data_IF_573193461078
#
_entry.id   IF_573193461078
#
_cell.length_a   1.000
_cell.length_b   1.000
_cell.length_c   1.000
_cell.angle_alpha   90.00
_cell.angle_beta   90.00
_cell.angle_gamma   90.00
#
_symmetry.space_group_name_H-M   'P 1'
#
loop_
_entity.id
_entity.type
_entity.pdbx_description
1 polymer ?
#
# COMPACT_ATOMS: atom_id res chain seq x y z
N UNK A 1 38.08 -41.34 -92.70
CA UNK A 1 39.09 -41.80 -93.28
C UNK A 1 39.84 -41.88 -92.05
N UNK A 2 39.79 -42.95 -92.02
CA UNK A 2 41.19 -44.09 -91.57
C UNK A 2 42.46 -42.56 -90.57
N UNK A 3 43.15 -43.34 -90.16
CA UNK A 3 44.05 -45.08 -89.47
C UNK A 3 44.08 -45.26 -88.48
N UNK A 4 44.13 -45.98 -87.07
CA UNK A 4 44.78 -47.33 -86.56
C UNK A 4 46.32 -46.94 -86.41
N UNK A 5 46.86 -47.57 -84.66
CA UNK A 5 47.80 -48.22 -85.15
C UNK A 5 47.99 -48.59 -83.47
N UNK A 6 48.06 -49.15 -82.86
CA UNK A 6 48.34 -50.67 -81.99
C UNK A 6 49.45 -50.23 -81.42
N UNK A 7 49.37 -51.07 -80.26
CA UNK A 7 50.34 -51.94 -79.40
C UNK A 7 51.71 -51.71 -79.25
N UNK A 8 52.35 -52.14 -77.81
CA UNK A 8 51.96 -53.35 -76.84
C UNK A 8 52.65 -52.73 -75.43
N UNK A 9 51.59 -53.62 -74.78
CA UNK A 9 52.31 -53.51 -73.26
C UNK A 9 53.42 -54.28 -72.88
N UNK A 10 54.03 -53.38 -71.68
CA UNK A 10 54.86 -53.99 -70.59
C UNK A 10 53.87 -54.14 -69.26
N UNK A 11 53.88 -55.55 -68.83
CA UNK A 11 53.31 -55.93 -66.69
C UNK A 11 54.76 -55.59 -66.31
N UNK A 12 54.53 -54.36 -65.38
CA UNK A 12 55.36 -53.97 -63.90
C UNK A 12 54.36 -54.52 -62.89
N UNK A 13 54.53 -55.63 -61.97
CA UNK A 13 54.67 -56.20 -61.17
C UNK A 13 55.05 -55.10 -59.70
N UNK A 14 54.50 -54.69 -59.02
CA UNK A 14 54.81 -54.03 -58.56
C UNK A 14 54.00 -54.09 -56.89
N UNK A 15 54.94 -55.12 -56.34
CA UNK A 15 54.50 -55.45 -54.38
C UNK A 15 54.59 -54.61 -53.93
N UNK A 16 53.13 -53.65 -53.34
CA UNK A 16 53.17 -52.66 -51.91
C UNK A 16 52.93 -53.37 -51.12
N UNK A 17 54.11 -53.33 -50.56
CA UNK A 17 54.03 -53.21 -48.81
C UNK A 17 53.04 -52.71 -47.71
N UNK A 18 51.75 -52.88 -47.78
CA UNK A 18 51.34 -52.18 -46.97
C UNK A 18 51.57 -52.02 -45.32
N UNK A 19 52.70 -51.01 -44.81
CA UNK A 19 52.96 -51.20 -43.65
C UNK A 19 51.17 -50.37 -42.68
N UNK A 20 50.68 -51.20 -42.11
CA UNK A 20 49.65 -51.10 -41.02
C UNK A 20 50.43 -49.96 -39.92
N UNK A 21 50.07 -48.82 -40.14
CA UNK A 21 50.69 -48.27 -38.96
C UNK A 21 49.70 -48.21 -37.46
N UNK A 22 50.01 -48.62 -36.55
CA UNK A 22 49.01 -48.28 -35.43
C UNK A 22 48.43 -47.26 -35.42
N UNK A 23 46.86 -47.15 -34.95
CA UNK A 23 46.08 -46.19 -34.87
C UNK A 23 46.45 -45.59 -33.55
N UNK A 24 47.19 -44.80 -33.36
CA UNK A 24 46.92 -44.10 -31.95
C UNK A 24 45.77 -43.43 -31.66
N UNK A 25 45.36 -44.32 -30.65
CA UNK A 25 44.16 -43.86 -30.01
C UNK A 25 44.10 -42.86 -29.54
N UNK A 26 43.33 -41.43 -30.14
CA UNK A 26 43.45 -40.48 -29.43
C UNK A 26 42.48 -40.36 -28.18
N UNK A 27 43.57 -40.54 -27.41
CA UNK A 27 42.88 -39.71 -25.81
C UNK A 27 41.52 -38.84 -25.83
N UNK A 28 40.47 -39.28 -25.98
CA UNK A 28 39.76 -38.62 -26.07
C UNK A 28 39.45 -37.24 -25.31
N UNK A 29 39.80 -36.11 -25.36
CA UNK A 29 40.32 -35.11 -23.98
C UNK A 29 38.53 -34.92 -23.36
N UNK A 30 38.23 -35.23 -22.25
CA UNK A 30 36.96 -35.19 -21.61
C UNK A 30 36.72 -33.80 -21.67
N UNK A 31 35.16 -33.62 -21.94
CA UNK A 31 35.15 -31.55 -22.19
C UNK A 31 35.22 -31.53 -21.14
N UNK A 32 35.84 -30.06 -20.72
CA UNK A 32 35.96 -29.73 -19.06
C UNK A 32 34.50 -28.63 -19.30
N UNK A 33 33.41 -29.24 -17.93
CA UNK A 33 32.63 -28.42 -18.02
C UNK A 33 32.72 -27.57 -16.59
N UNK A 34 32.29 -26.56 -16.20
CA UNK A 34 32.33 -25.71 -14.65
C UNK A 34 30.86 -26.31 -14.03
N UNK A 35 31.24 -26.92 -12.72
CA UNK A 35 30.29 -27.45 -11.42
C UNK A 35 30.16 -26.38 -10.73
N UNK A 36 28.98 -26.85 -10.24
CA UNK A 36 28.85 -26.08 -8.75
C UNK A 36 27.96 -26.99 -8.07
N UNK A 37 27.86 -26.84 -6.59
CA UNK A 37 26.90 -27.22 -5.73
C UNK A 37 25.63 -26.09 -5.27
N UNK A 38 24.20 -26.65 -5.44
CA UNK A 38 23.70 -25.47 -5.53
C UNK A 38 23.37 -24.53 -4.10
N UNK A 39 22.84 -23.67 -4.04
CA UNK A 39 22.85 -23.30 -2.59
C UNK A 39 21.70 -23.14 -1.98
N UNK A 40 21.54 -23.62 -0.62
CA UNK A 40 20.48 -23.76 0.15
C UNK A 40 20.44 -23.08 1.10
N UNK A 41 19.27 -22.06 1.07
CA UNK A 41 19.06 -21.31 2.50
C UNK A 41 17.78 -21.13 2.25
N UNK A 42 17.59 -20.46 3.72
CA UNK A 42 16.27 -19.97 3.71
C UNK A 42 15.52 -19.05 3.11
N UNK A 43 14.57 -18.93 2.59
CA UNK A 43 13.98 -17.85 1.59
C UNK A 43 12.63 -17.81 2.09
N UNK A 44 12.17 -16.82 1.91
CA UNK A 44 10.20 -15.86 1.82
C UNK A 44 9.96 -16.20 0.11
N UNK A 45 8.87 -16.34 -0.24
CA UNK A 45 8.32 -16.09 -1.72
C UNK A 45 7.66 -14.70 -1.28
N UNK A 46 8.24 -13.57 -2.23
CA UNK A 46 7.68 -12.26 -2.09
C UNK A 46 7.07 -12.38 -3.32
N UNK A 47 5.52 -11.77 -3.22
CA UNK A 47 4.56 -11.60 -4.67
C UNK A 47 4.41 -9.57 -4.64
N UNK A 48 4.71 -9.64 -5.78
CA UNK A 48 4.61 -8.24 -6.47
C UNK A 48 3.24 -7.34 -7.09
N UNK A 49 2.94 -6.61 -6.45
CA UNK A 49 1.55 -5.85 -7.08
C UNK A 49 1.93 -4.38 -7.02
N UNK A 50 0.96 -4.07 -8.06
CA UNK A 50 1.00 -2.04 -8.52
C UNK A 50 -0.25 -1.82 -7.37
N UNK A 51 -0.30 -0.65 -7.18
CA UNK A 51 -1.26 0.27 -6.36
C UNK A 51 -1.14 1.29 -6.31
N UNK A 52 -1.68 2.27 -5.46
CA UNK A 52 -1.72 3.26 -5.56
C UNK A 52 -2.13 3.71 -3.94
N UNK A 53 -1.07 4.80 -3.08
CA UNK A 53 -1.46 5.77 -1.95
C UNK A 53 -2.61 6.55 -2.00
N UNK A 54 -3.04 6.43 -1.04
CA UNK A 54 -4.58 7.36 -0.34
C UNK A 54 -4.56 7.59 1.09
N UNK A 55 -5.28 8.65 0.94
CA UNK A 55 -4.66 9.46 2.22
C UNK A 55 -5.61 8.63 3.41
N UNK A 56 -5.50 8.38 4.37
CA UNK A 56 -6.22 7.62 5.29
C UNK A 56 -7.86 8.35 5.80
N UNK A 57 -7.43 9.48 6.12
CA UNK A 57 -8.70 10.73 5.84
C UNK A 57 -8.57 11.94 4.84
N UNK A 58 -9.29 12.16 3.91
CA UNK A 58 -9.56 13.74 2.97
C UNK A 58 -11.11 14.02 3.63
N UNK A 59 -10.98 15.05 4.24
CA UNK A 59 -12.19 16.45 4.28
C UNK A 59 -12.50 17.17 3.44
N UNK A 60 -13.40 17.46 2.78
CA UNK A 60 -14.23 18.78 1.79
C UNK A 60 -14.15 19.82 3.05
N UNK A 61 -13.84 21.05 3.02
CA UNK A 61 -14.15 21.68 4.25
C UNK A 61 -15.01 22.81 3.78
N UNK A 62 -16.26 22.84 4.61
CA UNK A 62 -17.18 23.49 4.01
C UNK A 62 -17.44 24.52 4.91
N UNK A 63 -18.22 25.83 4.77
CA UNK A 63 -18.99 26.78 6.22
C UNK A 63 -20.58 26.21 6.40
N UNK A 64 -20.30 25.98 7.84
CA UNK A 64 -22.01 25.92 8.08
C UNK A 64 -23.22 27.38 7.89
N UNK A 65 -22.10 28.40 7.76
CA UNK A 65 -22.89 29.86 7.85
C UNK A 65 -22.94 30.50 6.30
N UNK A 66 -23.81 31.05 5.84
CA UNK A 66 -23.56 31.82 4.58
C UNK A 66 -23.26 33.15 4.86
N UNK A 67 -22.45 33.72 4.17
CA UNK A 67 -21.86 35.21 3.97
C UNK A 67 -20.67 35.53 3.38
N UNK A 68 -20.37 36.83 2.96
CA UNK A 68 -18.82 36.88 2.33
C UNK A 68 -18.07 36.54 3.17
N UNK A 69 -16.80 36.09 2.36
CA UNK A 69 -15.90 35.43 3.00
C UNK A 69 -15.02 36.90 2.95
N UNK A 70 -14.32 36.96 4.82
CA UNK A 70 -13.73 37.85 4.86
C UNK A 70 -12.08 37.66 4.38
N UNK A 71 -11.48 36.52 5.10
CA UNK A 71 -10.29 36.32 5.84
C UNK A 71 -9.96 34.74 5.38
N UNK A 72 -8.75 34.68 4.74
CA UNK A 72 -8.04 33.16 4.83
C UNK A 72 -6.44 33.65 5.48
N UNK A 73 -6.39 32.48 6.23
CA UNK A 73 -5.38 32.28 7.09
C UNK A 73 -4.17 30.90 6.68
N UNK A 74 -4.03 30.81 5.65
CA UNK A 74 -3.07 29.48 5.26
C UNK A 74 -2.53 29.99 3.43
N UNK A 75 -1.57 29.43 3.44
CA UNK A 75 -1.02 29.38 2.04
C UNK A 75 -1.34 27.99 1.65
N UNK A 76 -1.77 28.42 -0.02
CA UNK A 76 -2.02 26.85 -1.10
C UNK A 76 -0.96 26.07 -0.62
N UNK A 77 -1.31 24.33 -0.38
CA UNK A 77 -0.63 23.34 -0.46
C UNK A 77 0.22 23.18 1.16
N UNK A 78 0.20 24.04 2.38
CA UNK A 78 0.93 24.32 3.15
C UNK A 78 0.09 23.47 4.34
N UNK A 79 0.57 22.75 4.97
CA UNK A 79 0.99 21.69 6.27
C UNK A 79 -0.39 22.37 7.31
N UNK A 80 -1.21 22.16 7.88
CA UNK A 80 -2.04 22.48 9.07
C UNK A 80 -2.14 21.42 10.08
N UNK A 81 -2.92 22.12 11.16
CA UNK A 81 -3.10 21.23 12.32
C UNK A 81 -4.29 21.49 12.32
N UNK A 82 -4.93 20.22 13.05
CA UNK A 82 -6.44 20.06 13.94
C UNK A 82 -6.08 21.37 14.37
N UNK A 83 -7.62 22.53 14.04
CA UNK A 83 -8.07 23.51 15.10
C UNK A 83 -7.19 24.80 14.35
N UNK A 84 -6.19 24.71 13.47
CA UNK A 84 -5.43 25.79 13.14
C UNK A 84 -6.65 26.62 12.17
N UNK A 85 -6.80 27.92 12.45
CA UNK A 85 -8.01 29.06 11.94
C UNK A 85 -7.40 28.89 9.74
N UNK A 86 -8.60 28.63 9.30
CA UNK A 86 -8.79 28.60 7.49
C UNK A 86 -8.81 30.11 7.33
N UNK A 87 -10.27 29.80 7.12
CA UNK A 87 -11.05 30.92 6.80
C UNK A 87 -12.52 31.68 7.97
N UNK A 88 -12.10 32.62 7.57
CA UNK A 88 -13.19 33.65 8.60
C UNK A 88 -14.54 34.46 7.52
N UNK A 89 -15.59 34.07 7.92
CA UNK A 89 -17.01 34.80 7.23
C UNK A 89 -17.04 36.32 7.68
N UNK A 90 -17.45 37.09 6.81
CA UNK A 90 -17.84 38.44 8.08
C UNK A 90 -18.63 38.21 9.29
N UNK A 91 -18.40 38.76 10.33
CA UNK A 91 -18.79 38.15 11.42
C UNK A 91 -19.67 39.46 11.99
N UNK A 92 -19.75 41.00 11.15
CA UNK A 92 -20.60 41.51 11.82
C UNK A 92 -21.85 41.72 11.53
N UNK A 93 -22.67 40.96 10.88
CA UNK A 93 -24.36 40.34 10.92
C UNK A 93 -24.20 39.47 12.12
N UNK A 94 -23.48 38.66 12.65
CA UNK A 94 -23.97 37.33 13.31
C UNK A 94 -23.28 38.02 15.12
N UNK A 95 -22.13 39.06 14.70
CA UNK A 95 -22.41 40.11 16.05
C UNK A 95 -23.50 40.59 16.85
N UNK A 96 -23.80 41.56 15.38
CA UNK A 96 -25.29 41.76 15.73
C UNK A 96 -26.53 41.36 16.19
N UNK A 97 -26.75 39.83 15.72
CA UNK A 97 -27.12 39.18 15.67
C UNK A 97 -27.55 38.51 17.20
N UNK A 98 -26.09 38.49 17.66
CA UNK A 98 -25.79 38.24 19.22
C UNK A 98 -26.09 38.62 20.15
N UNK A 99 -25.73 40.15 19.86
CA UNK A 99 -26.29 41.78 20.77
C UNK A 99 -27.73 41.50 20.45
N UNK A 100 -28.35 41.76 19.62
CA UNK A 100 -29.98 41.47 19.96
C UNK A 100 -30.46 40.04 20.87
N UNK A 101 -30.07 39.12 20.70
CA UNK A 101 -30.62 38.22 21.57
C UNK A 101 -29.84 38.32 22.98
N UNK A 102 -29.02 38.46 23.31
CA UNK A 102 -28.65 39.22 24.45
C UNK A 102 -29.43 39.75 25.50
N UNK A 103 -29.67 41.28 24.44
CA UNK A 103 -30.63 42.10 24.47
C UNK A 103 -32.21 41.89 25.28
N UNK A 104 -32.43 40.53 24.42
CA UNK A 104 -33.79 39.97 24.64
C UNK A 104 -33.29 39.15 25.92
N UNK A 105 -32.81 38.52 26.51
CA UNK A 105 -32.50 37.62 27.25
C UNK A 105 -32.64 38.64 28.62
N UNK A 106 -32.02 39.96 28.40
CA UNK A 106 -32.03 41.07 29.66
C UNK A 106 -33.62 41.79 30.25
N UNK A 107 -34.50 41.21 29.16
CA UNK A 107 -35.59 41.65 28.99
C UNK A 107 -36.52 40.36 29.56
N UNK A 108 -36.31 39.63 29.25
CA UNK A 108 -36.67 38.29 29.42
C UNK A 108 -36.45 38.10 31.58
N UNK A 109 -35.29 38.92 31.58
CA UNK A 109 -34.92 38.39 33.06
C UNK A 109 -35.22 39.15 33.71
N UNK A 110 -35.58 40.69 33.04
CA UNK A 110 -36.06 41.77 33.69
C UNK A 110 -37.96 41.49 34.73
N UNK A 111 -38.54 40.57 33.39
CA UNK A 111 -39.98 40.43 33.72
C UNK A 111 -40.17 38.80 34.47
N UNK A 112 -39.35 38.25 34.60
CA UNK A 112 -39.02 37.33 35.35
C UNK A 112 -39.10 37.62 37.10
N UNK A 113 -37.97 38.41 37.31
CA UNK A 113 -37.42 39.50 38.70
C UNK A 113 -39.01 39.80 39.10
N UNK A 114 -39.99 40.45 37.54
CA UNK A 114 -40.81 41.60 38.74
C UNK A 114 -42.12 40.66 38.96
N UNK A 115 -42.11 38.94 37.88
CA UNK A 115 -42.99 38.18 38.15
C UNK A 115 -42.77 37.15 39.44
N UNK A 116 -41.48 36.84 39.87
CA UNK A 116 -41.21 36.42 41.28
C UNK A 116 -41.59 37.56 42.31
N UNK A 117 -41.24 38.88 42.49
CA UNK A 117 -41.33 39.93 43.08
C UNK A 117 -43.48 40.11 43.46
N UNK A 118 -43.98 39.95 42.27
CA UNK A 118 -45.49 40.28 42.61
C UNK A 118 -45.80 38.80 42.94
N UNK A 119 -45.47 37.25 42.70
CA UNK A 119 -46.07 36.22 43.00
C UNK A 119 -45.86 35.83 44.25
N UNK A 120 -44.52 36.29 44.76
CA UNK A 120 -43.99 36.45 46.88
C UNK A 120 -44.81 37.14 47.44
N UNK A 121 -45.41 38.65 47.00
CA UNK A 121 -46.23 39.73 47.83
C UNK A 121 -47.35 39.06 47.53
N UNK A 122 -48.03 38.35 46.53
CA UNK A 122 -49.35 37.56 46.89
C UNK A 122 -49.42 36.61 47.30
N UNK A 123 -48.40 35.84 46.89
CA UNK A 123 -48.56 34.86 48.46
C UNK A 123 -48.32 35.09 49.97
N UNK A 124 -47.81 36.18 50.40
CA UNK A 124 -47.91 36.46 51.48
C UNK A 124 -49.45 37.01 52.17
N UNK A 125 -50.21 37.69 50.84
CA UNK A 125 -51.08 38.70 51.47
C UNK A 125 -52.25 38.06 51.52
N UNK A 126 -52.36 36.40 50.30
CA UNK A 126 -52.92 35.27 50.48
C UNK A 126 -53.36 34.35 51.87
N UNK A 127 -51.86 34.66 52.26
CA UNK A 127 -51.83 33.90 53.87
C UNK A 127 -52.83 34.46 54.72
N UNK A 128 -52.45 35.50 54.70
CA UNK A 128 -53.63 36.58 55.64
C UNK A 128 -54.62 37.01 55.70
N UNK A 129 -55.41 36.19 54.16
CA UNK A 129 -56.80 36.08 53.30
C UNK A 129 -57.14 37.28 53.46
N UNK A 130 -55.71 38.35 52.93
CA UNK A 130 -56.21 39.91 52.48
C UNK A 130 -56.73 39.78 50.76
N UNK A 131 -55.84 38.58 49.74
CA UNK A 131 -56.03 38.64 48.58
C UNK A 131 -56.79 37.33 48.23
N UNK A 132 -57.69 36.85 46.81
CA UNK A 132 -58.15 35.83 46.58
C UNK A 132 -57.09 34.60 45.83
N UNK A 133 -57.63 33.18 46.04
CA UNK A 133 -56.67 32.83 45.72
C UNK A 133 -56.56 32.91 44.21
N UNK A 134 -57.73 33.10 43.39
CA UNK A 134 -57.88 33.15 42.02
C UNK A 134 -56.37 33.80 42.09
N UNK A 135 -56.29 35.13 42.54
CA UNK A 135 -55.13 35.82 42.08
C UNK A 135 -53.82 35.33 42.30
N UNK A 136 -53.74 34.72 43.46
CA UNK A 136 -52.24 33.81 43.34
C UNK A 136 -52.03 32.83 42.47
N UNK A 137 -53.04 32.14 41.44
CA UNK A 137 -53.11 31.27 40.26
C UNK A 137 -52.57 31.45 39.23
N UNK A 138 -53.06 33.12 38.95
CA UNK A 138 -52.50 34.09 37.89
C UNK A 138 -51.65 34.41 37.93
N UNK A 139 -50.81 35.38 39.12
CA UNK A 139 -49.50 35.40 39.64
C UNK A 139 -48.85 34.21 39.65
N UNK A 140 -48.88 33.03 39.80
CA UNK A 140 -48.32 31.50 39.48
C UNK A 140 -48.22 31.50 38.07
N UNK A 141 -49.07 31.47 37.39
CA UNK A 141 -49.38 31.01 35.97
C UNK A 141 -48.28 32.23 35.04
N UNK A 142 -48.37 33.27 35.79
CA UNK A 142 -47.39 34.66 34.78
C UNK A 142 -45.81 34.19 35.15
N UNK A 143 -45.71 33.79 36.44
CA UNK A 143 -44.64 33.29 37.18
C UNK A 143 -43.49 32.10 35.98
N UNK A 144 -44.79 30.89 35.63
CA UNK A 144 -44.33 29.88 35.05
C UNK A 144 -44.15 30.32 33.81
N UNK A 145 -44.56 30.97 33.26
CA UNK A 145 -44.70 32.05 31.70
C UNK A 145 -43.47 32.31 31.80
N UNK A 146 -42.92 33.46 32.39
CA UNK A 146 -41.53 34.47 32.43
C UNK A 146 -40.23 33.33 32.54
N UNK A 147 -40.59 31.94 33.50
CA UNK A 147 -39.39 31.23 33.65
C UNK A 147 -39.23 29.91 32.19
N UNK A 148 -40.81 30.18 31.48
CA UNK A 148 -40.21 29.45 30.32
C UNK A 148 -39.82 30.63 29.11
N UNK A 149 -40.16 31.48 29.46
CA UNK A 149 -39.34 32.69 28.24
C UNK A 149 -38.06 33.32 28.33
N UNK A 150 -37.72 33.30 29.49
CA UNK A 150 -36.06 33.27 30.14
C UNK A 150 -35.33 31.95 29.26
N UNK A 151 -35.78 30.42 29.53
CA UNK A 151 -35.55 29.70 28.47
C UNK A 151 -35.51 29.79 26.95
N UNK A 152 -36.51 29.99 26.39
CA UNK A 152 -36.73 30.66 25.41
C UNK A 152 -35.58 31.46 24.28
N UNK A 153 -35.46 32.89 25.33
CA UNK A 153 -34.24 33.82 25.13
C UNK A 153 -32.74 32.93 25.40
N UNK A 154 -32.14 32.42 26.33
CA UNK A 154 -31.52 31.52 26.55
C UNK A 154 -30.67 30.85 25.17
N UNK A 155 -31.85 29.97 24.89
CA UNK A 155 -31.73 29.29 23.70
C UNK A 155 -31.48 30.04 22.46
N UNK A 156 -31.99 31.52 22.35
CA UNK A 156 -32.12 32.09 20.96
C UNK A 156 -29.99 33.11 21.24
N UNK A 157 -29.85 33.19 22.42
CA UNK A 157 -28.74 33.74 22.76
C UNK A 157 -27.76 32.41 22.06
N UNK A 158 -27.38 31.17 22.73
CA UNK A 158 -26.91 29.68 22.12
C UNK A 158 -27.01 29.94 20.70
N UNK A 159 -27.85 29.61 20.22
CA UNK A 159 -27.54 29.79 18.40
C UNK A 159 -26.64 30.90 18.09
N UNK A 160 -27.44 32.19 17.99
CA UNK A 160 -26.80 33.70 18.06
C UNK A 160 -25.23 32.94 17.99
N UNK A 161 -24.46 32.50 19.29
CA UNK A 161 -23.04 32.40 19.62
C UNK A 161 -22.32 31.32 19.01
N UNK A 162 -23.30 30.25 18.77
CA UNK A 162 -22.85 28.97 17.98
C UNK A 162 -22.64 29.67 16.42
N UNK A 163 -23.58 30.30 15.38
CA UNK A 163 -23.66 30.81 13.99
C UNK A 163 -22.20 31.73 14.11
N UNK A 164 -21.94 32.92 14.92
CA UNK A 164 -20.90 33.59 15.15
C UNK A 164 -19.59 32.66 15.05
N UNK A 165 -19.52 31.63 16.31
CA UNK A 165 -18.32 30.84 16.52
C UNK A 165 -18.49 30.00 14.99
N UNK A 166 -19.55 29.76 13.72
CA UNK A 166 -19.24 28.90 12.79
C UNK A 166 -18.65 29.71 11.48
N UNK A 167 -18.68 31.21 11.39
CA UNK A 167 -18.04 32.29 11.07
C UNK A 167 -16.31 32.01 10.90
N UNK A 168 -16.28 31.36 12.16
CA UNK A 168 -14.25 30.64 11.98
C UNK A 168 -14.08 29.14 11.23
N UNK A 169 -13.95 29.14 10.48
CA UNK A 169 -13.58 27.84 9.64
C UNK A 169 -12.32 27.24 10.01
N UNK A 170 -12.49 26.25 10.50
CA UNK A 170 -10.80 25.80 11.32
C UNK A 170 -10.38 24.08 10.80
N UNK A 171 -9.69 24.06 10.60
CA UNK A 171 -9.32 22.82 10.10
C UNK A 171 -9.92 21.22 11.43
N UNK A 172 -10.50 20.68 10.66
CA UNK A 172 -10.98 19.39 11.18
C UNK A 172 -9.56 18.52 11.14
N UNK A 173 -9.06 18.45 11.04
CA UNK A 173 -7.75 17.11 10.53
C UNK A 173 -6.35 18.18 10.72
N UNK A 174 -5.30 17.38 10.85
CA UNK A 174 -4.37 17.81 10.63
C UNK A 174 -3.21 17.19 9.19
N UNK A 175 -3.43 18.08 8.26
CA UNK A 175 -2.50 17.63 7.24
C UNK A 175 -2.77 18.35 5.80
N UNK A 176 -2.23 18.30 4.85
CA UNK A 176 -1.85 19.49 3.79
C UNK A 176 -3.10 19.45 3.55
N UNK A 177 -3.39 21.27 2.93
CA UNK A 177 -4.75 22.27 2.36
C UNK A 177 -4.45 21.95 1.17
N UNK A 178 -5.27 21.58 0.40
CA UNK A 178 -5.21 22.30 -1.00
C UNK A 178 -4.88 23.48 -1.29
N UNK A 179 -5.46 24.18 -2.36
CA UNK A 179 -5.62 25.66 -3.03
C UNK A 179 -7.29 25.93 -2.73
N UNK A 180 -7.35 27.31 -1.95
CA UNK A 180 -8.38 27.73 -1.80
C UNK A 180 -9.24 28.25 -2.77
N UNK A 181 -10.69 27.42 -3.47
CA UNK A 181 -11.31 27.33 -3.98
C UNK A 181 -12.29 28.88 -4.47
N UNK A 182 -12.35 29.34 -3.35
CA UNK A 182 -13.33 30.54 -3.29
C UNK A 182 -12.06 31.68 -2.47
N UNK A 183 -12.02 33.08 -3.68
CA UNK A 183 -11.29 34.00 -2.97
C UNK A 183 -11.97 35.16 -1.91
N UNK A 184 -11.67 35.63 -1.07
CA UNK A 184 -12.62 37.06 0.29
C UNK A 184 -13.03 38.09 -0.94
N UNK A 185 -13.92 38.24 -0.36
CA UNK A 185 -14.98 39.19 -1.21
C UNK A 185 -15.85 38.19 -1.66
N UNK A 186 -16.11 36.98 -1.98
CA UNK A 186 -17.35 36.31 -2.68
C UNK A 186 -17.78 35.81 -1.51
N UNK A 187 -19.07 35.41 -2.34
CA UNK A 187 -20.58 34.78 -1.40
C UNK A 187 -19.92 33.65 -1.09
N UNK A 188 -20.30 33.03 0.29
CA UNK A 188 -19.85 31.43 0.28
C UNK A 188 -21.60 31.26 1.31
N UNK A 189 -22.27 30.00 0.65
CA UNK A 189 -23.48 29.37 0.60
C UNK A 189 -23.63 28.28 1.65
N UNK A 190 -24.28 28.40 2.88
CA UNK A 190 -23.93 27.39 3.93
C UNK A 190 -24.02 26.18 3.31
N UNK A 191 -23.17 25.21 3.96
CA UNK A 191 -23.28 23.52 3.42
C UNK A 191 -23.37 22.86 1.63
N UNK A 192 -23.16 24.32 1.20
CA UNK A 192 -23.10 23.85 -0.34
C UNK A 192 -21.58 24.13 -0.47
N UNK A 193 -20.91 25.59 -0.67
CA UNK A 193 -19.74 26.33 -0.98
C UNK A 193 -18.73 25.03 -0.17
N UNK A 194 -17.57 24.46 -1.01
CA UNK A 194 -16.56 23.96 -0.54
C UNK A 194 -15.23 24.97 -0.82
N UNK A 195 -14.65 25.32 0.20
CA UNK A 195 -13.37 26.12 0.55
C UNK A 195 -12.40 26.00 0.15
N UNK A 196 -12.05 24.53 0.32
CA UNK A 196 -10.86 23.83 0.20
C UNK A 196 -10.75 22.11 0.66
N UNK A 197 -9.73 21.62 0.51
CA UNK A 197 -9.72 20.07 0.90
C UNK A 197 -8.71 19.86 1.86
N UNK A 198 -8.78 18.82 2.88
CA UNK A 198 -7.61 18.81 3.43
C UNK A 198 -7.17 17.09 3.55
N UNK A 199 -6.20 16.58 3.36
CA UNK A 199 -6.19 15.39 2.86
C UNK A 199 -4.77 14.95 4.07
N UNK A 200 -5.19 13.91 4.80
CA UNK A 200 -3.99 13.44 6.15
C UNK A 200 -2.66 12.68 5.07
N UNK A 201 -1.64 13.02 5.24
CA UNK A 201 -0.43 12.45 4.94
C UNK A 201 0.50 11.54 5.75
N UNK A 202 0.24 11.90 7.21
CA UNK A 202 1.26 10.63 8.05
C UNK A 202 0.17 9.58 9.04
N UNK A 203 -0.58 8.97 9.08
CA UNK A 203 0.00 7.85 8.26
C UNK A 203 -0.72 8.03 6.96
N UNK A 204 -0.52 6.97 5.98
CA UNK A 204 -0.85 6.95 4.76
C UNK A 204 -1.11 5.50 4.20
N UNK A 205 -2.22 5.26 3.64
CA UNK A 205 -2.58 4.07 3.22
C UNK A 205 -2.01 3.81 1.64
N UNK A 206 -2.06 2.50 1.64
CA UNK A 206 -1.54 1.80 -0.17
C UNK A 206 -2.56 0.81 -0.09
N UNK A 207 -3.43 0.94 -1.20
CA UNK A 207 -4.58 -0.02 -1.65
C UNK A 207 -4.04 -0.55 -3.01
N UNK A 208 -4.12 -2.01 -3.32
CA UNK A 208 -3.69 -3.04 -4.49
C UNK A 208 -4.52 -4.51 -4.42
N UNK A 209 -4.49 -4.81 -5.58
CA UNK A 209 -5.70 -5.28 -6.02
C UNK A 209 -4.90 -6.79 -5.83
N UNK A 210 -5.38 -7.94 -5.21
CA UNK A 210 -4.80 -9.29 -5.39
C UNK A 210 -5.93 -10.61 -5.97
N UNK A 211 -5.03 -11.47 -6.54
CA UNK A 211 -6.20 -12.56 -7.44
C UNK A 211 -6.90 -13.29 -6.41
N UNK A 212 -7.76 -14.12 -6.80
CA UNK A 212 -8.30 -15.25 -6.14
C UNK A 212 -7.19 -16.08 -5.27
N UNK A 213 -6.18 -16.61 -6.03
CA UNK A 213 -5.85 -17.71 -5.61
C UNK A 213 -4.44 -17.06 -4.77
N UNK A 214 -4.22 -16.28 -4.68
CA UNK A 214 -3.06 -15.09 -3.88
C UNK A 214 -3.51 -14.77 -2.59
N UNK A 215 -4.54 -14.56 -2.61
CA UNK A 215 -5.56 -14.41 -1.42
C UNK A 215 -5.98 -15.37 -1.16
N UNK A 216 -6.35 -16.72 -1.15
CA UNK A 216 -6.35 -18.04 -0.44
C UNK A 216 -4.82 -18.21 0.35
N UNK A 217 -3.92 -18.16 -0.24
CA UNK A 217 -2.21 -18.09 -0.13
C UNK A 217 -2.40 -17.50 1.03
N UNK A 218 -2.08 -16.31 0.95
CA UNK A 218 -2.45 -14.97 2.43
C UNK A 218 -3.06 -15.75 3.52
N UNK A 219 -4.61 -15.64 3.13
CA UNK A 219 -5.05 -16.14 4.16
C UNK A 219 -4.75 -17.69 4.99
N UNK A 220 -4.04 -18.41 4.33
CA UNK A 220 -3.44 -19.81 4.46
C UNK A 220 -2.55 -19.54 5.47
N UNK A 221 -1.44 -18.52 4.90
CA UNK A 221 0.37 -18.23 5.72
C UNK A 221 -1.06 -17.33 7.08
N UNK A 222 -1.73 -16.58 7.08
CA UNK A 222 -2.28 -15.76 8.16
C UNK A 222 -2.38 -16.81 8.73
N UNK A 223 -3.59 -17.82 9.09
CA UNK A 223 -3.83 -18.26 9.93
C UNK A 223 -2.82 -19.49 10.71
N UNK A 224 -1.73 -19.81 9.91
CA UNK A 224 -0.61 -19.93 10.43
C UNK A 224 0.22 -19.82 11.22
N UNK A 225 0.34 -18.14 11.43
CA UNK A 225 0.79 -16.93 12.15
C UNK A 225 -0.24 -17.06 13.25
N UNK A 226 -1.14 -17.39 13.60
CA UNK A 226 -1.91 -17.38 14.17
C UNK A 226 -2.96 -16.00 14.22
N UNK A 227 -3.33 -15.43 13.06
CA UNK A 227 -4.14 -14.23 12.69
C UNK A 227 -4.55 -14.67 11.73
N UNK A 228 -6.13 -13.48 11.24
CA UNK A 228 -7.06 -13.73 10.18
C UNK A 228 -6.91 -12.37 9.46
N UNK A 229 -6.57 -12.19 8.15
CA UNK A 229 -6.30 -11.45 6.74
C UNK A 229 -7.12 -10.09 7.02
N UNK A 230 -8.80 -10.87 7.46
CA UNK A 230 -9.77 -9.40 7.75
C UNK A 230 -9.94 -8.96 8.50
N UNK A 231 -8.88 -9.25 10.35
CA UNK A 231 -9.06 -9.06 11.15
C UNK A 231 -7.90 -7.59 11.48
N UNK A 232 -7.42 -6.79 10.56
CA UNK A 232 -6.01 -6.36 10.49
C UNK A 232 -5.06 -6.15 11.75
N UNK A 233 -4.68 -7.47 11.74
CA UNK A 233 -3.81 -8.02 12.59
C UNK A 233 -2.93 -7.86 11.82
N UNK A 234 -2.40 -6.70 11.20
CA UNK A 234 -0.72 -6.70 11.22
C UNK A 234 0.03 -7.55 10.50
N UNK A 235 -0.48 -8.68 10.36
CA UNK A 235 0.32 -10.29 10.26
C UNK A 235 1.50 -10.15 9.39
N UNK A 236 1.30 -9.76 7.89
CA UNK A 236 2.24 -9.24 6.82
C UNK A 236 2.83 -8.11 6.66
N UNK A 237 3.82 -8.45 6.69
CA UNK A 237 4.87 -6.96 6.56
C UNK A 237 4.61 -6.95 4.94
N UNK A 238 4.94 -5.66 4.56
CA UNK A 238 4.72 -5.51 2.84
C UNK A 238 5.73 -4.66 2.86
N UNK A 239 6.42 -4.35 1.49
CA UNK A 239 7.53 -3.34 1.18
C UNK A 239 6.99 -2.80 0.08
N UNK A 240 6.75 -1.51 -0.05
CA UNK A 240 6.39 -0.70 -0.97
C UNK A 240 8.13 0.48 -1.40
N UNK A 241 7.95 -0.49 -3.15
CA UNK A 241 8.76 1.11 -3.75
C UNK A 241 8.02 1.57 -5.00
N UNK A 242 8.51 3.17 -4.95
CA UNK A 242 7.95 3.85 -5.46
C UNK A 242 9.32 4.20 -6.99
N UNK A 243 8.67 4.94 -7.44
CA UNK A 243 9.62 5.35 -8.93
C UNK A 243 10.92 5.88 -8.83
N UNK A 244 10.63 6.70 -7.61
CA UNK A 244 12.23 7.11 -7.54
C UNK A 244 13.48 6.03 -7.01
N UNK A 245 14.32 5.62 -7.12
CA UNK A 245 15.23 4.83 -7.28
C UNK A 245 16.21 5.17 -6.47
N UNK A 246 16.27 6.48 -5.65
CA UNK A 246 16.77 7.00 -4.97
C UNK A 246 16.27 6.85 -3.13
N UNK A 247 15.47 6.92 -3.51
CA UNK A 247 14.48 6.23 -1.90
C UNK A 247 14.67 4.49 -1.70
N UNK A 248 14.84 4.00 -0.65
CA UNK A 248 14.80 3.18 0.28
C UNK A 248 13.62 2.84 -0.19
N UNK A 249 13.11 0.93 -0.52
CA UNK A 249 11.70 0.61 -0.07
C UNK A 249 11.33 1.19 1.67
N UNK A 250 10.05 1.42 1.17
CA UNK A 250 8.95 1.95 2.54
C UNK A 250 8.28 0.39 2.88
N UNK A 251 8.82 0.39 4.42
CA UNK A 251 8.06 -0.68 5.11
C UNK A 251 6.97 -0.29 5.83
N UNK A 252 5.62 -1.21 5.50
CA UNK A 252 4.95 -1.14 5.80
C UNK A 252 3.65 -2.57 6.42
N UNK A 253 2.53 -2.26 7.11
CA UNK A 253 1.72 -3.77 7.51
C UNK A 253 0.30 -4.06 6.80
N UNK A 254 0.16 -4.70 5.95
CA UNK A 254 -0.98 -5.16 5.75
C UNK A 254 -2.37 -4.75 7.16
N UNK A 255 -3.12 -4.38 6.68
CA UNK A 255 -3.67 -3.78 7.84
C UNK A 255 -5.33 -4.23 7.86
N UNK A 256 -6.10 -4.15 6.42
CA UNK A 256 -7.56 -4.43 6.21
C UNK A 256 -7.45 -4.91 4.37
N UNK A 257 -8.16 -5.77 4.30
CA UNK A 257 -9.18 -6.62 3.16
C UNK A 257 -10.50 -6.42 3.17
N UNK A 258 -10.76 -6.12 1.52
CA UNK A 258 -12.12 -5.95 1.77
C UNK A 258 -12.91 -7.08 2.20
N UNK A 259 -14.59 -7.08 2.26
CA UNK A 259 -15.04 -8.03 2.51
C UNK A 259 -15.70 -9.48 1.67
N UNK A 260 -15.26 -8.81 0.21
CA UNK A 260 -15.52 -9.55 -0.74
C UNK A 260 -14.75 -9.14 -2.27
N UNK A 261 -14.79 -10.61 -3.38
CA UNK A 261 -13.98 -10.74 -3.98
C UNK A 261 -15.06 -9.88 -5.35
N UNK A 262 -14.26 -8.99 -5.98
CA UNK A 262 -14.55 -8.34 -6.84
C UNK A 262 -15.28 -9.65 -8.17
N UNK A 263 -16.30 -9.46 -8.63
CA UNK A 263 -17.38 -10.05 -9.49
C UNK A 263 -16.84 -10.54 -10.58
N UNK A 264 -16.45 -9.16 -10.81
CA UNK A 264 -15.84 -8.79 -12.69
C UNK A 264 -14.39 -9.04 -12.82
N UNK A 265 -13.79 -8.87 -11.97
CA UNK A 265 -11.97 -8.77 -11.90
C UNK A 265 -11.59 -9.98 -11.13
N UNK A 266 -12.20 -10.80 -10.48
CA UNK A 266 -11.77 -11.86 -9.56
C UNK A 266 -10.75 -11.87 -8.71
N UNK A 267 -10.33 -10.15 -8.45
CA UNK A 267 -9.74 -9.63 -7.17
C UNK A 267 -10.10 -9.03 -5.69
N UNK A 268 -9.53 -9.25 -4.83
CA UNK A 268 -10.07 -8.13 -3.37
C UNK A 268 -8.94 -7.43 -3.37
N UNK A 269 -9.54 -5.97 -3.19
CA UNK A 269 -8.43 -5.34 -2.33
C UNK A 269 -7.87 -5.23 -1.28
N UNK A 270 -6.94 -5.10 -0.79
CA UNK A 270 -6.04 -4.95 0.29
C UNK A 270 -5.59 -3.34 0.68
N UNK A 271 -5.00 -3.14 1.56
CA UNK A 271 -4.99 -2.14 2.36
C UNK A 271 -3.57 -2.71 3.45
N UNK A 272 -2.60 -1.76 2.56
CA UNK A 272 -1.64 -1.76 3.77
C UNK A 272 -1.26 -0.04 4.25
N UNK A 273 -0.71 -0.10 5.64
CA UNK A 273 -0.50 1.37 6.22
C UNK A 273 0.96 1.26 6.48
N UNK A 274 1.41 2.86 6.27
CA UNK A 274 2.71 2.96 6.19
C UNK A 274 2.88 4.34 6.72
N UNK A 275 3.68 4.40 8.02
CA UNK A 275 4.40 6.19 8.40
C UNK A 275 5.00 6.64 7.08
N UNK A 276 4.62 8.20 7.60
CA UNK A 276 5.17 9.07 6.30
C UNK A 276 5.23 10.43 6.69
N UNK A 277 6.44 10.38 7.73
CA UNK A 277 6.94 11.33 8.68
C UNK A 277 7.30 12.21 7.93
N UNK A 278 8.02 12.10 6.38
CA UNK A 278 8.93 12.95 5.75
C UNK A 278 7.89 13.33 5.04
N UNK A 279 6.91 13.18 4.60
CA UNK A 279 5.87 13.67 3.65
C UNK A 279 5.86 13.43 1.94
N UNK A 280 7.25 12.25 2.36
CA UNK A 280 7.36 11.92 0.52
C UNK A 280 5.91 11.67 -0.15
N UNK A 281 5.42 10.24 0.58
CA UNK A 281 4.52 9.44 0.13
C UNK A 281 3.62 10.52 -0.02
N UNK A 282 2.96 10.54 -1.47
CA UNK A 282 1.44 11.49 -1.98
C UNK A 282 0.56 10.81 -1.62
N UNK A 283 -0.95 11.01 -1.60
CA UNK A 283 -2.03 10.45 -2.60
C UNK A 283 -2.13 10.42 -3.66
N UNK A 284 -2.23 9.38 -4.47
CA UNK A 284 -2.45 9.52 -5.80
C UNK A 284 -1.39 8.57 -6.38
N UNK A 285 -0.17 8.90 -5.71
CA UNK A 285 1.11 8.34 -6.10
C UNK A 285 1.39 6.90 -6.32
N UNK A 286 1.71 6.11 -7.52
CA UNK A 286 1.67 4.20 -7.78
C UNK A 286 2.87 4.05 -6.92
N UNK A 287 3.09 2.92 -6.73
CA UNK A 287 3.98 2.14 -6.01
C UNK A 287 3.85 0.84 -6.36
N UNK A 288 4.71 -0.29 -6.00
CA UNK A 288 4.74 -1.31 -6.36
C UNK A 288 4.81 -2.32 -4.80
N UNK A 289 4.01 -2.60 -4.78
CA UNK A 289 4.68 -3.46 -2.98
C UNK A 289 4.65 -5.22 -3.40
N UNK A 290 5.35 -5.87 -2.36
CA UNK A 290 6.22 -6.91 -2.13
C UNK A 290 5.51 -7.15 -1.06
N UNK A 291 4.35 -8.32 -0.98
CA UNK A 291 3.90 -8.75 -0.13
C UNK A 291 4.81 -10.62 0.50
N UNK A 292 4.90 -10.27 1.36
CA UNK A 292 5.45 -11.64 1.75
C UNK A 292 4.25 -12.92 2.10
N UNK A 293 4.26 -13.40 0.60
CA UNK A 293 3.49 -15.12 0.09
C UNK A 293 3.35 -16.28 0.36
N UNK A 294 5.13 -16.25 1.40
CA UNK A 294 4.49 -17.66 2.15
C UNK A 294 5.29 -17.77 3.32
N UNK A 295 5.64 -18.77 4.42
CA UNK A 295 6.50 -18.86 5.47
C UNK A 295 7.70 -18.76 4.80
N UNK A 296 8.82 -18.91 6.05
CA UNK A 296 10.37 -19.31 5.63
C UNK A 296 10.16 -20.55 5.92
N UNK A 297 11.08 -20.83 4.25
CA UNK A 297 11.51 -22.18 3.52
C UNK A 297 12.99 -22.63 3.48
N UNK A 298 13.31 -23.58 3.41
CA UNK A 298 14.61 -23.99 2.97
C UNK A 298 14.55 -24.17 1.45
N UNK A 299 15.01 -23.52 0.55
CA UNK A 299 15.36 -23.65 -0.92
C UNK A 299 16.38 -23.87 -1.38
N UNK A 300 15.95 -24.49 -2.78
CA UNK A 300 17.60 -24.63 -3.53
C UNK A 300 17.82 -24.09 -4.44
N UNK A 301 18.72 -23.00 -4.43
CA UNK A 301 18.72 -22.71 -5.86
C UNK A 301 20.04 -22.82 -6.02
N UNK A 302 19.52 -22.39 -7.90
CA UNK A 302 20.49 -22.86 -9.05
C UNK A 302 20.16 -22.14 -10.30
N UNK A 303 21.34 -21.60 -10.62
CA UNK A 303 22.06 -20.21 -11.50
C UNK A 303 20.63 -20.36 -12.60
N UNK A 304 20.38 -19.11 -13.28
CA UNK A 304 19.46 -19.56 -14.13
C UNK A 304 19.56 -20.44 -15.37
N UNK A 305 21.09 -20.05 -15.86
CA UNK A 305 21.65 -20.49 -17.09
C UNK A 305 22.05 -22.14 -16.49
N UNK A 306 21.92 -22.38 -15.28
CA UNK A 306 22.34 -23.99 -14.87
C UNK A 306 20.94 -24.82 -15.47
N UNK A 307 19.70 -24.13 -16.11
CA UNK A 307 18.70 -24.84 -16.31
C UNK A 307 18.55 -25.06 -17.95
N UNK A 308 18.23 -25.92 -18.12
CA UNK A 308 18.12 -26.35 -19.84
C UNK A 308 16.92 -26.72 -19.98
N UNK A 309 15.98 -26.74 -21.54
CA UNK A 309 14.92 -27.13 -21.97
C UNK A 309 14.97 -28.26 -22.40
N UNK A 310 14.36 -29.54 -22.11
CA UNK A 310 14.36 -30.82 -22.71
C UNK A 310 12.96 -30.93 -23.11
N UNK A 311 12.71 -31.06 -24.15
CA UNK A 311 11.20 -31.32 -24.96
C UNK A 311 9.70 -30.26 -24.28
N UNK A 312 10.04 -30.81 -23.20
CA UNK A 312 8.18 -30.53 -22.44
C UNK A 312 8.48 -29.51 -21.29
N UNK A 313 10.05 -30.60 -20.53
CA UNK A 313 10.40 -30.63 -19.33
C UNK A 313 11.94 -29.62 -19.03
N UNK A 314 11.82 -29.07 -18.04
CA UNK A 314 13.09 -28.18 -17.59
C UNK A 314 13.58 -29.45 -16.55
N UNK A 315 15.20 -28.77 -16.95
CA UNK A 315 15.94 -30.08 -15.90
C UNK A 315 17.65 -29.57 -15.84
N UNK A 316 17.97 -29.97 -14.88
CA UNK A 316 19.57 -29.43 -14.36
C UNK A 316 20.22 -30.68 -14.54
N UNK A 317 20.99 -30.87 -15.20
CA UNK A 317 22.62 -31.51 -15.98
C UNK A 317 23.38 -31.89 -14.57
N UNK A 318 23.47 -32.34 -14.12
CA UNK A 318 24.39 -33.43 -12.94
C UNK A 318 25.22 -34.43 -13.06
N UNK A 319 26.62 -34.40 -12.75
CA UNK A 319 27.72 -35.21 -12.41
C UNK A 319 27.64 -35.80 -11.38
N UNK A 320 27.58 -37.04 -11.74
CA UNK A 320 27.78 -38.09 -10.86
C UNK A 320 29.44 -38.49 -10.68
N UNK A 321 29.28 -39.08 -9.24
CA UNK A 321 31.02 -39.59 -8.87
C UNK A 321 32.47 -40.31 -9.35
N UNK A 322 30.91 -40.57 -10.69
CA UNK A 322 32.20 -41.55 -11.66
C UNK A 322 32.69 -40.45 -12.94
N UNK A 323 32.19 -39.16 -12.81
CA UNK A 323 32.34 -37.92 -13.86
C UNK A 323 31.07 -38.64 -14.82
N UNK A 324 29.85 -39.07 -15.02
CA UNK A 324 29.25 -38.92 -16.06
C UNK A 324 28.44 -38.10 -15.91
N UNK A 325 27.66 -37.11 -16.80
CA UNK A 325 26.27 -36.42 -16.86
C UNK A 325 24.90 -37.50 -16.80
N UNK A 326 24.10 -37.09 -16.10
CA UNK A 326 23.11 -37.17 -15.67
C UNK A 326 21.82 -35.93 -15.75
N UNK A 327 20.97 -36.03 -16.74
CA UNK A 327 19.45 -35.48 -16.64
C UNK A 327 18.55 -35.29 -15.53
N UNK A 328 17.83 -34.55 -14.57
CA UNK A 328 17.67 -34.58 -13.77
C UNK A 328 16.44 -33.48 -13.85
N UNK A 329 14.97 -33.71 -14.14
CA UNK A 329 13.68 -32.89 -14.26
C UNK A 329 13.34 -32.14 -13.17
N UNK A 330 13.33 -30.88 -13.30
CA UNK A 330 13.06 -29.97 -12.17
C UNK A 330 11.93 -29.36 -12.12
N UNK A 331 11.54 -29.25 -10.68
CA UNK A 331 10.10 -28.09 -11.15
C UNK A 331 10.61 -26.50 -10.73
N UNK A 332 10.57 -25.42 -11.54
CA UNK A 332 11.03 -24.21 -11.00
C UNK A 332 9.65 -23.85 -10.35
N UNK A 333 10.51 -22.75 -9.02
CA UNK A 333 9.89 -21.70 -8.53
C UNK A 333 10.17 -19.77 -9.08
N UNK A 334 9.86 -19.05 -8.16
CA UNK A 334 10.17 -17.67 -8.56
C UNK A 334 12.09 -18.06 -9.03
N UNK A 335 11.85 -16.38 -9.41
CA UNK A 335 14.07 -15.98 -9.91
C UNK A 335 13.58 -15.08 -8.16
N UNK A 336 15.27 -15.26 -7.95
CA UNK A 336 15.53 -14.72 -6.59
C UNK A 336 16.89 -14.64 -6.92
N UNK A 337 17.54 -13.40 -6.83
CA UNK A 337 18.56 -12.58 -6.86
C UNK A 337 19.67 -12.93 -7.84
N UNK A 338 18.83 -13.57 -9.50
CA UNK A 338 19.50 -13.90 -10.01
C UNK A 338 19.80 -15.63 -10.37
N UNK A 339 19.21 -15.77 -9.17
CA UNK A 339 18.95 -17.30 -9.18
C UNK A 339 17.49 -18.16 -9.10
N UNK A 340 17.13 -19.19 -9.72
CA UNK A 340 16.23 -20.06 -10.02
C UNK A 340 15.55 -20.85 -8.43
N UNK A 341 14.58 -20.64 -8.18
CA UNK A 341 13.83 -21.67 -6.78
C UNK A 341 13.59 -22.85 -7.49
N UNK A 342 14.42 -23.93 -7.37
CA UNK A 342 13.98 -25.21 -7.30
C UNK A 342 13.08 -26.09 -6.45
N UNK A 343 11.12 -26.21 -6.62
CA UNK A 343 10.65 -26.67 -5.96
C UNK A 343 10.78 -28.34 -5.53
N UNK A 344 11.16 -28.77 -6.22
CA UNK A 344 11.52 -30.52 -6.46
C UNK A 344 12.00 -31.02 -7.91
N UNK A 345 12.42 -32.04 -7.50
CA UNK A 345 13.73 -32.77 -8.40
C UNK A 345 15.02 -32.61 -7.99
N UNK A 346 15.19 -31.92 -7.28
CA UNK A 346 16.53 -32.05 -6.28
C UNK A 346 16.85 -32.14 -4.91
N UNK A 347 18.00 -32.76 -4.43
CA UNK A 347 18.03 -32.70 -2.84
C UNK A 347 18.74 -31.82 -2.47
N UNK A 348 19.51 -30.78 -3.38
CA UNK A 348 20.58 -29.96 -2.80
C UNK A 348 22.02 -30.11 -2.35
N UNK A 349 22.50 -31.65 -2.66
CA UNK A 349 23.78 -32.24 -2.44
C UNK A 349 24.08 -32.30 -4.19
N UNK A 350 23.80 -32.36 -5.26
CA UNK A 350 24.25 -32.77 -6.19
C UNK A 350 25.08 -31.82 -6.66
N UNK A 351 25.96 -31.93 -7.46
CA UNK A 351 26.79 -31.33 -8.44
C UNK A 351 26.58 -30.99 -9.61
N UNK A 352 25.94 -30.01 -9.68
CA UNK A 352 25.57 -29.25 -11.45
C UNK A 352 26.24 -28.67 -11.90
N UNK A 353 26.20 -28.47 -13.67
CA UNK A 353 26.79 -27.80 -14.20
C UNK A 353 25.82 -26.58 -14.66
N UNK A 354 27.04 -25.43 -14.61
CA UNK A 354 27.07 -24.08 -14.40
C UNK A 354 27.28 -23.06 -15.89
N UNK A 355 27.88 -23.97 -16.22
CA UNK A 355 28.43 -23.38 -17.54
C UNK A 355 28.84 -24.81 -18.15
N UNK A 356 29.34 -24.43 -20.17
CA UNK A 356 29.31 -25.76 -21.00
C UNK A 356 28.43 -26.69 -21.30
N UNK A 357 27.29 -26.42 -20.95
CA UNK A 357 25.84 -27.37 -20.81
C UNK A 357 25.80 -27.96 -22.59
N UNK A 358 26.48 -27.40 -23.37
CA UNK A 358 26.00 -27.63 -25.03
C UNK A 358 27.62 -28.69 -25.17
N UNK A 359 28.39 -28.79 -24.19
CA UNK A 359 29.73 -30.11 -24.51
C UNK A 359 28.75 -31.17 -23.60
N UNK A 360 27.76 -31.42 -22.29
CA UNK A 360 27.85 -32.59 -21.59
C UNK A 360 26.13 -32.92 -22.38
N UNK A 361 26.82 -34.28 -22.48
CA UNK A 361 25.30 -35.52 -23.04
C UNK A 361 25.19 -36.02 -22.04
N UNK A 362 24.00 -36.39 -22.22
CA UNK A 362 23.84 -37.26 -21.16
C UNK A 362 24.41 -38.31 -21.32
N UNK A 363 25.03 -39.70 -20.39
CA UNK A 363 25.67 -40.36 -20.38
C UNK A 363 27.25 -40.20 -20.84
N UNK A 364 27.35 -39.21 -20.94
CA UNK A 364 29.24 -38.79 -21.53
C UNK A 364 29.92 -38.41 -20.41
N UNK A 365 31.18 -38.64 -20.24
CA UNK A 365 31.77 -38.45 -19.28
C UNK A 365 32.52 -37.21 -19.39
N UNK A 366 32.94 -36.53 -18.12
CA UNK A 366 33.00 -34.76 -18.27
C UNK A 366 34.55 -34.80 -17.66
N UNK A 367 35.06 -33.39 -17.15
CA UNK A 367 35.75 -33.06 -16.75
C UNK A 367 35.71 -32.09 -15.66
N UNK A 368 35.24 -31.97 -14.43
CA UNK A 368 34.64 -31.22 -13.78
C UNK A 368 35.51 -30.18 -13.36
N UNK A 369 35.45 -28.80 -13.32
CA UNK A 369 36.11 -27.90 -12.75
C UNK A 369 35.24 -27.17 -11.41
N UNK A 370 35.43 -27.59 -10.16
CA UNK A 370 34.49 -27.01 -9.07
C UNK A 370 34.64 -25.16 -9.18
N UNK A 371 33.46 -24.60 -9.19
CA UNK A 371 33.19 -23.34 -8.43
C UNK A 371 32.13 -22.99 -7.45
N UNK A 372 32.60 -22.08 -6.64
CA UNK A 372 31.64 -21.64 -5.19
C UNK A 372 30.69 -20.57 -6.11
N UNK A 373 29.40 -20.95 -5.92
CA UNK A 373 28.40 -19.99 -6.34
C UNK A 373 28.11 -18.92 -5.43
N UNK A 374 28.35 -17.82 -5.80
CA UNK A 374 28.41 -16.63 -4.48
C UNK A 374 26.76 -17.34 -3.52
N UNK A 375 26.89 -17.10 -2.30
CA UNK A 375 25.95 -16.97 -1.38
C UNK A 375 25.03 -15.48 -1.42
N UNK A 376 25.68 -14.70 -1.71
CA UNK A 376 24.56 -13.29 -1.82
C UNK A 376 24.93 -12.78 -3.45
N UNK A 377 24.06 -13.01 -4.46
CA UNK A 377 23.42 -12.61 -5.62
C UNK A 377 24.06 -11.29 -5.56
N UNK A 378 24.65 -10.21 -5.87
CA UNK A 378 24.91 -9.37 -5.43
C UNK A 378 23.69 -7.83 -5.85
N UNK A 379 23.14 -7.17 -5.15
CA UNK A 379 22.69 -6.17 -5.12
C UNK A 379 23.18 -4.91 -6.21
N UNK A 380 24.69 -5.53 -6.08
CA UNK A 380 25.51 -4.45 -6.85
C UNK A 380 25.84 -4.77 -8.41
N UNK A 381 24.78 -5.33 -9.11
CA UNK A 381 25.23 -5.37 -10.57
C UNK A 381 24.00 -4.71 -11.10
N UNK A 382 23.09 -4.34 -10.54
CA UNK A 382 21.81 -3.85 -11.37
C UNK A 382 21.73 -2.39 -10.74
N UNK A 383 22.73 -1.52 -10.34
CA UNK A 383 23.12 0.12 -10.10
C UNK A 383 24.36 0.34 -11.06
N UNK A 384 24.82 -0.21 -12.25
CA UNK A 384 26.18 -0.14 -13.02
C UNK A 384 25.61 -0.23 -14.78
N UNK A 385 24.50 0.34 -14.73
CA UNK A 385 24.25 0.93 -16.39
C UNK A 385 23.23 1.87 -16.54
#
# INVERSE_FOLDING_TARGET
MLRKWLLPAIAGISISLFISAPAAAQDAQLPTVTVAKPVVRDVIDADEFIGRFAAVDEVSVRSRVGGYLDQVFFTDGALVKKGDKLFVIDQRPFRLALSQAEASLASAQSTLSFAEAQFKRTESLTGTGTLSISKLDDDRRALLAAQANIRGAEAAVDRARLDLEYTTITAPLSGRVDRRWISPGNLVQADETVLTTIVSLDPIDFYFDVDERRLLSYARTARERGSALQEGAGALSVLVTIADANEPPFEGKLDFSENRVDNQTGTMRLRARFENPNFILQPGLFGRVEVEGSNTYQAILVPDEAIAADQNERVVYVVADDGSVATKPVRLGPRLHGYRVIRSGMTGDETIIVNGIMRARPGVKVKPELVVLPQEAAHAAENAQ
#
